data_IF_203466015979
#
_entry.id   IF_203466015979
#
_cell.length_a   1.000
_cell.length_b   1.000
_cell.length_c   1.000
_cell.angle_alpha   90.00
_cell.angle_beta   90.00
_cell.angle_gamma   90.00
#
_symmetry.space_group_name_H-M   'P 1'
#
loop_
_entity.id
_entity.type
_entity.pdbx_description
1 polymer ?
#
# COMPACT_ATOMS: atom_id res chain seq x y z
N UNK A 1 -60.57 -30.84 -25.15
CA UNK A 1 -60.23 -29.46 -26.50
C UNK A 1 -58.50 -29.43 -25.86
N UNK A 2 -57.70 -28.62 -26.87
CA UNK A 2 -56.88 -28.97 -27.24
C UNK A 2 -55.72 -28.27 -27.07
N UNK A 3 -54.56 -28.59 -26.23
CA UNK A 3 -53.06 -27.35 -26.06
C UNK A 3 -52.61 -27.12 -27.26
N UNK A 4 -52.38 -25.59 -27.95
CA UNK A 4 -51.59 -25.26 -29.30
C UNK A 4 -50.06 -25.51 -28.50
N UNK A 5 -49.33 -26.07 -29.49
CA UNK A 5 -47.66 -26.14 -29.56
C UNK A 5 -47.53 -24.39 -30.45
N UNK A 6 -46.49 -23.97 -29.87
CA UNK A 6 -46.12 -22.91 -30.94
C UNK A 6 -44.89 -22.36 -29.97
N UNK A 7 -43.79 -22.99 -31.17
CA UNK A 7 -42.11 -23.22 -31.19
C UNK A 7 -42.15 -21.75 -31.37
N UNK A 8 -41.12 -21.05 -30.40
CA UNK A 8 -40.26 -20.00 -30.80
C UNK A 8 -38.84 -20.50 -30.06
N UNK A 9 -38.28 -21.09 -30.97
CA UNK A 9 -36.51 -21.01 -30.89
C UNK A 9 -35.80 -19.65 -30.84
N UNK A 10 -35.54 -19.33 -29.90
CA UNK A 10 -35.19 -18.18 -29.84
C UNK A 10 -33.39 -18.66 -30.04
N UNK A 11 -33.28 -18.02 -31.56
CA UNK A 11 -31.91 -18.51 -31.99
C UNK A 11 -31.17 -18.19 -30.84
N UNK A 12 -30.13 -18.68 -30.40
CA UNK A 12 -28.63 -18.42 -29.09
C UNK A 12 -27.79 -17.42 -30.20
N UNK A 13 -27.25 -17.71 -31.51
CA UNK A 13 -26.09 -17.44 -31.82
C UNK A 13 -26.06 -15.94 -31.94
N UNK A 14 -27.24 -15.47 -32.18
CA UNK A 14 -27.53 -13.56 -32.23
C UNK A 14 -26.97 -12.96 -30.77
N UNK A 15 -26.94 -13.92 -30.06
CA UNK A 15 -25.80 -12.79 -28.51
C UNK A 15 -24.90 -12.96 -28.60
N UNK A 16 -24.63 -13.71 -29.05
CA UNK A 16 -22.68 -14.01 -29.44
C UNK A 16 -21.59 -13.18 -30.33
N UNK A 17 -22.52 -12.67 -31.51
CA UNK A 17 -21.87 -11.45 -32.67
C UNK A 17 -21.63 -10.10 -32.32
N UNK A 18 -22.44 -9.65 -30.99
CA UNK A 18 -22.36 -8.34 -30.44
C UNK A 18 -21.69 -7.58 -29.63
N UNK A 19 -20.70 -8.68 -28.98
CA UNK A 19 -19.97 -8.12 -27.39
C UNK A 19 -18.38 -8.84 -27.29
N UNK A 20 -17.94 -8.23 -28.03
CA UNK A 20 -16.08 -8.26 -27.86
C UNK A 20 -16.10 -6.73 -28.23
N UNK A 21 -16.93 -5.68 -28.35
CA UNK A 21 -16.37 -4.68 -28.20
C UNK A 21 -15.60 -4.33 -26.87
N UNK A 22 -14.31 -4.93 -27.05
CA UNK A 22 -13.42 -4.35 -25.64
C UNK A 22 -13.38 -3.09 -25.19
N UNK A 23 -14.12 -2.93 -24.19
CA UNK A 23 -14.60 -1.67 -23.82
C UNK A 23 -13.03 -1.24 -23.09
N UNK A 24 -12.56 0.09 -24.26
CA UNK A 24 -11.14 0.79 -23.16
C UNK A 24 -11.73 1.29 -22.35
N UNK A 25 -11.48 1.32 -21.27
CA UNK A 25 -11.48 2.49 -20.06
C UNK A 25 -10.98 3.67 -20.58
N UNK A 26 -11.85 4.98 -20.62
CA UNK A 26 -11.80 6.23 -21.03
C UNK A 26 -9.87 6.60 -20.77
N UNK A 27 -9.86 6.91 -22.21
CA UNK A 27 -7.83 7.64 -21.85
C UNK A 27 -7.95 8.86 -21.16
N UNK A 28 -8.79 9.43 -20.50
CA UNK A 28 -8.53 10.47 -19.75
C UNK A 28 -8.40 9.87 -18.20
N UNK A 29 -9.14 8.75 -17.79
CA UNK A 29 -9.36 8.24 -16.71
C UNK A 29 -7.85 7.81 -16.29
N UNK A 30 -8.00 6.66 -17.62
CA UNK A 30 -6.75 5.53 -17.25
C UNK A 30 -4.94 6.64 -17.22
N UNK A 31 -5.07 8.44 -17.93
CA UNK A 31 -4.47 9.30 -17.60
C UNK A 31 -4.27 9.85 -16.67
N UNK A 32 -5.13 10.17 -15.70
CA UNK A 32 -5.22 10.51 -14.53
C UNK A 32 -4.81 9.66 -13.75
N UNK A 33 -5.25 8.26 -13.64
CA UNK A 33 -4.82 7.71 -12.61
C UNK A 33 -3.04 7.24 -12.78
N UNK A 34 -2.51 6.88 -13.68
CA UNK A 34 -1.63 6.70 -14.31
C UNK A 34 -0.42 7.67 -13.62
N UNK A 35 -1.14 9.02 -14.28
CA UNK A 35 -0.25 10.46 -13.35
C UNK A 35 -0.09 10.44 -11.90
N UNK A 36 -1.40 9.91 -11.50
CA UNK A 36 -1.45 10.01 -9.68
C UNK A 36 -0.14 8.89 -9.16
N UNK A 37 -0.32 7.56 -10.15
CA UNK A 37 0.40 6.51 -9.77
C UNK A 37 2.02 7.37 -9.57
N UNK A 38 2.20 7.71 -10.74
CA UNK A 38 3.80 8.23 -11.43
C UNK A 38 4.29 9.38 -10.45
N UNK A 39 3.31 10.30 -9.80
CA UNK A 39 3.73 11.17 -8.91
C UNK A 39 3.95 10.97 -7.53
N UNK A 40 3.52 9.91 -7.08
CA UNK A 40 3.72 8.74 -6.08
C UNK A 40 4.98 8.45 -5.80
N UNK A 41 5.13 7.52 -7.03
CA UNK A 41 6.54 6.72 -7.26
C UNK A 41 7.52 7.93 -7.38
N UNK A 42 7.75 9.02 -7.97
CA UNK A 42 8.15 10.11 -8.48
C UNK A 42 8.64 10.75 -7.10
N UNK A 43 7.45 11.26 -6.31
CA UNK A 43 7.93 11.59 -5.01
C UNK A 43 8.98 11.11 -3.93
N UNK A 44 8.47 9.46 -4.26
CA UNK A 44 9.35 8.50 -3.11
C UNK A 44 10.85 8.53 -4.16
N UNK A 45 10.91 8.44 -5.19
CA UNK A 45 12.39 8.29 -5.55
C UNK A 45 13.19 9.85 -5.21
N UNK A 46 12.55 11.12 -5.48
CA UNK A 46 12.87 12.46 -5.37
C UNK A 46 13.33 12.33 -3.37
N UNK A 47 12.73 11.70 -2.44
CA UNK A 47 13.09 11.88 -1.08
C UNK A 47 14.30 11.27 -0.89
N UNK A 48 14.37 9.46 -1.98
CA UNK A 48 14.92 8.32 -1.77
C UNK A 48 16.79 9.04 -2.22
N UNK A 49 16.80 9.87 -3.32
CA UNK A 49 17.65 10.49 -4.17
C UNK A 49 18.24 11.90 -3.62
N UNK A 50 17.67 11.88 -2.55
CA UNK A 50 18.16 13.57 -1.37
C UNK A 50 18.75 12.54 -0.57
N UNK A 51 18.34 11.44 0.08
CA UNK A 51 19.37 10.64 1.52
C UNK A 51 19.94 10.22 0.82
N UNK A 52 20.19 9.49 -0.52
CA UNK A 52 21.09 9.24 -0.97
C UNK A 52 22.81 9.37 -0.63
N UNK A 53 23.26 11.00 -0.85
CA UNK A 53 24.72 11.27 -0.31
C UNK A 53 24.90 11.19 1.47
N UNK A 54 23.59 11.54 1.82
CA UNK A 54 23.74 11.73 3.64
C UNK A 54 23.75 10.64 3.77
N UNK A 55 23.10 9.74 3.93
CA UNK A 55 22.86 8.59 4.54
C UNK A 55 23.21 6.61 4.04
N UNK A 56 23.82 5.90 4.69
CA UNK A 56 23.58 5.09 4.41
C UNK A 56 22.15 3.95 4.11
N UNK A 57 22.52 3.58 2.61
CA UNK A 57 21.41 3.04 2.21
C UNK A 57 21.04 1.64 2.82
N UNK A 58 21.66 0.75 3.74
CA UNK A 58 21.74 0.05 4.47
C UNK A 58 20.64 -0.14 5.40
N UNK A 59 21.13 1.42 5.62
CA UNK A 59 20.04 2.30 7.48
C UNK A 59 18.69 2.22 7.15
N UNK A 60 17.86 2.39 5.94
CA UNK A 60 16.76 2.34 5.66
C UNK A 60 16.56 0.80 5.60
N UNK A 61 17.09 -0.15 5.85
CA UNK A 61 16.34 -1.91 5.83
C UNK A 61 16.80 -2.49 4.99
N UNK A 62 16.33 -3.93 4.58
CA UNK A 62 17.20 -4.92 4.23
C UNK A 62 16.58 -4.62 2.77
N UNK A 63 17.61 -4.89 2.19
CA UNK A 63 17.53 -4.94 0.47
C UNK A 63 17.45 -3.55 -0.47
N UNK A 64 17.61 -2.48 0.92
CA UNK A 64 17.93 -0.74 0.37
C UNK A 64 19.72 -0.94 -0.24
N UNK A 65 20.77 -1.49 0.60
CA UNK A 65 22.16 -1.44 0.20
C UNK A 65 22.38 -1.34 -0.88
N UNK A 66 22.17 -1.82 -2.24
CA UNK A 66 22.10 -1.55 -3.54
C UNK A 66 22.62 -0.08 -4.22
N UNK A 67 22.02 0.71 -3.73
CA UNK A 67 21.50 1.72 -3.78
C UNK A 67 22.89 2.59 -3.46
N UNK A 68 23.92 1.91 -2.19
CA UNK A 68 24.95 2.81 -2.46
C UNK A 68 26.11 2.75 -3.45
N UNK A 69 25.47 1.64 -4.51
CA UNK A 69 26.07 1.83 -5.92
C UNK A 69 26.21 3.24 -6.57
N UNK A 70 25.04 4.01 -6.17
CA UNK A 70 24.92 5.76 -6.54
C UNK A 70 25.39 6.64 -6.15
N UNK A 71 25.89 6.40 -4.16
CA UNK A 71 26.03 7.16 -3.26
C UNK A 71 27.57 7.20 -3.55
N UNK A 72 27.79 8.54 -4.26
CA UNK A 72 29.39 9.28 -4.56
C UNK A 72 29.74 9.44 -2.69
N UNK A 73 29.34 9.05 -1.98
CA UNK A 73 30.02 9.39 -0.66
C UNK A 73 29.87 7.70 0.28
N UNK A 74 29.93 7.11 -0.45
CA UNK A 74 29.87 5.43 -0.11
C UNK A 74 31.16 5.15 0.48
N UNK A 75 31.66 4.34 1.57
CA UNK A 75 32.60 4.16 2.07
C UNK A 75 33.17 4.84 3.25
N UNK A 76 32.64 6.37 3.02
CA UNK A 76 33.11 7.82 4.38
C UNK A 76 32.29 7.33 5.93
N UNK A 77 32.99 7.91 6.75
CA UNK A 77 32.59 7.39 8.09
C UNK A 77 30.82 8.58 7.85
N UNK A 78 30.32 8.06 8.94
CA UNK A 78 28.96 8.80 8.68
C UNK A 78 29.02 10.03 9.18
N UNK A 79 29.79 10.54 9.84
CA UNK A 79 30.09 12.30 9.92
C UNK A 79 30.57 12.68 8.81
N UNK A 80 31.68 12.19 8.13
CA UNK A 80 32.05 13.14 6.83
C UNK A 80 31.37 13.13 5.78
N UNK A 81 30.67 11.99 5.97
CA UNK A 81 29.13 11.87 4.92
C UNK A 81 28.28 13.28 5.34
N UNK A 82 27.50 13.26 6.19
CA UNK A 82 26.71 14.18 6.54
C UNK A 82 27.66 15.71 6.24
N UNK A 83 28.61 15.73 6.64
CA UNK A 83 29.14 17.10 6.07
C UNK A 83 29.69 17.48 5.05
N UNK A 84 30.12 16.87 3.98
CA UNK A 84 29.54 16.48 2.88
C UNK A 84 28.38 17.23 2.28
N UNK A 85 27.87 16.33 2.73
CA UNK A 85 26.46 16.32 1.90
C UNK A 85 25.48 17.78 2.02
N UNK A 86 26.09 18.22 3.22
CA UNK A 86 25.83 19.77 3.91
C UNK A 86 26.13 20.81 2.88
N UNK A 87 27.94 20.88 2.64
CA UNK A 87 28.82 21.59 1.57
C UNK A 87 27.87 21.34 0.41
N UNK A 88 27.81 20.16 -0.17
CA UNK A 88 28.02 19.83 -1.72
C UNK A 88 26.42 19.82 -2.07
N UNK A 89 25.70 19.48 -1.21
CA UNK A 89 24.02 19.83 -1.69
C UNK A 89 23.20 20.43 -0.56
N UNK A 90 23.48 21.88 -0.23
CA UNK A 90 22.80 23.10 0.66
C UNK A 90 21.02 22.49 1.28
N UNK A 91 20.86 22.26 -0.15
CA UNK A 91 19.27 21.85 0.06
C UNK A 91 18.85 20.47 0.27
N UNK A 92 19.75 19.54 0.05
CA UNK A 92 19.47 18.08 0.59
C UNK A 92 19.19 18.14 1.81
N UNK A 93 20.12 18.41 3.12
CA UNK A 93 19.89 18.70 4.30
C UNK A 93 18.24 19.05 4.82
N UNK A 94 17.19 18.97 4.36
CA UNK A 94 16.48 19.20 5.02
C UNK A 94 15.30 18.46 4.29
N UNK A 95 15.71 18.36 3.30
CA UNK A 95 14.43 17.55 2.16
C UNK A 95 14.59 15.91 2.27
N UNK A 96 14.06 15.50 3.19
CA UNK A 96 13.64 13.95 2.96
C UNK A 96 13.27 13.29 4.05
N UNK A 97 14.30 14.00 5.15
CA UNK A 97 14.15 13.50 6.71
C UNK A 97 13.79 14.50 7.17
N UNK A 98 12.92 13.82 8.58
CA UNK A 98 12.21 15.28 9.96
C UNK A 98 13.65 15.41 10.26
N UNK A 99 13.56 16.78 10.62
CA UNK A 99 14.80 17.65 11.40
C UNK A 99 15.45 16.43 12.74
N UNK A 100 16.13 16.94 13.43
CA UNK A 100 16.52 16.47 14.62
C UNK A 100 16.24 16.55 15.79
N UNK A 101 15.59 17.40 15.45
CA UNK A 101 14.63 18.73 17.05
C UNK A 101 13.09 17.95 16.89
N UNK A 102 12.40 18.58 17.96
CA UNK A 102 11.19 18.38 18.31
C UNK A 102 10.62 18.78 16.82
N UNK A 103 9.76 18.22 15.86
CA UNK A 103 8.65 17.85 15.19
C UNK A 103 7.88 18.89 14.78
N UNK A 104 8.32 19.85 14.36
CA UNK A 104 7.01 20.99 13.54
C UNK A 104 6.31 20.63 12.45
N UNK A 105 5.54 21.47 12.01
CA UNK A 105 4.26 21.28 11.13
C UNK A 105 4.82 20.74 10.16
N UNK A 106 6.55 21.27 9.71
CA UNK A 106 6.95 21.01 8.27
C UNK A 106 7.54 19.80 8.26
N UNK A 107 7.72 18.92 9.54
CA UNK A 107 7.79 17.40 9.42
C UNK A 107 7.09 16.19 9.88
N UNK A 108 5.80 17.02 9.98
CA UNK A 108 3.91 16.18 10.24
C UNK A 108 4.22 16.55 8.37
N UNK A 109 4.18 17.38 7.76
CA UNK A 109 3.50 17.41 6.69
C UNK A 109 4.86 16.52 5.39
N UNK A 110 5.80 16.79 5.47
CA UNK A 110 6.62 15.95 4.77
C UNK A 110 6.49 14.38 4.77
N UNK A 111 5.88 13.66 6.66
CA UNK A 111 6.36 12.34 6.70
C UNK A 111 4.75 12.56 6.23
N UNK A 112 3.74 13.08 6.18
CA UNK A 112 1.98 13.10 5.72
C UNK A 112 2.46 12.45 4.00
N UNK A 113 3.15 13.57 3.64
CA UNK A 113 3.39 13.40 1.94
C UNK A 113 4.03 12.10 1.55
N UNK A 114 4.95 11.67 2.26
CA UNK A 114 5.69 10.89 1.89
C UNK A 114 4.84 9.21 2.15
N UNK A 115 3.49 9.19 2.94
CA UNK A 115 2.76 7.97 3.44
C UNK A 115 1.52 8.09 2.40
N UNK A 116 1.44 9.45 1.80
CA UNK A 116 0.39 9.83 1.03
C UNK A 116 0.99 9.21 -0.47
N UNK A 117 2.45 9.68 -0.68
CA UNK A 117 3.07 8.95 -1.95
C UNK A 117 3.09 7.73 -1.95
N UNK A 118 3.23 7.13 -1.10
CA UNK A 118 3.33 5.43 -0.75
C UNK A 118 1.40 5.01 -0.91
N UNK A 119 0.56 5.54 -0.88
CA UNK A 119 -0.52 5.27 -0.85
C UNK A 119 -0.81 5.38 -2.26
N UNK A 120 -0.45 6.25 -3.02
CA UNK A 120 -0.65 6.72 -4.31
C UNK A 120 -0.13 5.64 -5.31
N UNK A 121 1.09 4.95 -4.68
CA UNK A 121 2.24 4.32 -5.45
C UNK A 121 1.66 2.89 -5.78
N UNK A 122 0.75 2.07 -4.49
CA UNK A 122 0.65 0.88 -4.06
C UNK A 122 -1.03 0.91 -4.23
N UNK A 123 -1.43 1.82 -3.27
CA UNK A 123 -2.93 1.42 -3.03
C UNK A 123 -3.83 1.76 -4.13
N UNK A 124 -3.69 2.83 -5.20
CA UNK A 124 -4.06 3.01 -6.48
C UNK A 124 -4.65 1.95 -7.06
N UNK A 125 -2.96 1.51 -7.58
CA UNK A 125 -2.56 0.24 -8.50
C UNK A 125 -3.11 -0.38 -8.38
N UNK A 126 -3.94 -1.19 -6.71
CA UNK A 126 -5.07 -1.94 -6.28
C UNK A 126 -6.33 -1.97 -6.60
N UNK A 127 -6.30 -0.78 -6.80
CA UNK A 127 -8.06 -0.56 -7.15
C UNK A 127 -8.69 -0.60 -8.69
N UNK A 128 -7.28 -0.57 -9.42
CA UNK A 128 -7.48 -0.21 -10.86
C UNK A 128 -8.95 -1.52 -11.57
N UNK A 129 -8.46 -2.46 -11.06
CA UNK A 129 -9.61 -3.23 -11.37
C UNK A 129 -10.59 -3.09 -11.19
N UNK A 130 -11.38 -2.37 -9.99
CA UNK A 130 -12.29 -2.51 -9.52
C UNK A 130 -13.02 -1.07 -9.86
N UNK A 131 -12.48 -0.03 -10.11
CA UNK A 131 -11.99 1.04 -10.95
C UNK A 131 -13.07 0.56 -12.60
N UNK A 132 -12.07 0.22 -12.98
CA UNK A 132 -12.50 -0.25 -14.50
C UNK A 132 -13.89 -1.19 -14.85
N UNK A 133 -14.11 -2.03 -13.77
CA UNK A 133 -15.48 -2.46 -13.52
C UNK A 133 -16.60 -1.77 -13.81
N UNK A 134 -16.71 -0.51 -12.37
CA UNK A 134 -17.36 0.11 -12.12
C UNK A 134 -18.08 1.34 -13.02
N UNK A 135 -16.83 1.83 -13.75
CA UNK A 135 -16.64 2.42 -14.85
C UNK A 135 -17.39 2.38 -16.37
N UNK A 136 -17.23 0.55 -16.54
CA UNK A 136 -17.91 -0.04 -17.62
C UNK A 136 -19.56 0.23 -17.36
N UNK A 137 -19.97 0.01 -15.71
CA UNK A 137 -21.60 -0.42 -15.25
C UNK A 137 -22.06 1.29 -15.60
N UNK A 138 -20.95 2.56 -15.12
CA UNK A 138 -21.66 3.87 -15.24
C UNK A 138 -21.58 4.18 -16.36
N UNK A 139 -21.21 4.04 -17.44
CA UNK A 139 -21.33 4.35 -18.83
C UNK A 139 -22.68 3.21 -19.38
N UNK A 140 -23.00 1.92 -18.77
CA UNK A 140 -24.07 1.03 -19.11
C UNK A 140 -25.09 1.74 -18.90
N UNK A 141 -24.76 2.33 -17.93
CA UNK A 141 -26.17 2.79 -16.92
C UNK A 141 -26.33 4.90 -17.19
N UNK A 142 -25.64 5.22 -18.11
CA UNK A 142 -25.45 6.84 -18.29
C UNK A 142 -24.73 7.40 -17.04
N UNK A 143 -24.89 6.77 -15.80
CA UNK A 143 -24.74 7.35 -14.37
C UNK A 143 -23.17 8.71 -15.03
N UNK A 144 -22.99 10.11 -14.73
CA UNK A 144 -22.27 11.03 -15.44
C UNK A 144 -21.06 10.78 -15.17
N UNK A 145 -20.24 11.28 -16.42
CA UNK A 145 -19.02 11.15 -16.37
C UNK A 145 -17.84 11.25 -15.28
N UNK A 146 -17.88 12.06 -14.16
CA UNK A 146 -17.18 12.35 -13.16
C UNK A 146 -17.30 11.11 -12.55
N UNK A 147 -18.36 9.97 -12.40
CA UNK A 147 -19.20 9.30 -11.18
C UNK A 147 -17.61 8.16 -11.14
N UNK A 148 -16.97 7.92 -11.88
CA UNK A 148 -15.19 6.51 -11.75
C UNK A 148 -14.71 7.84 -10.39
N UNK A 149 -14.62 8.48 -10.70
CA UNK A 149 -13.20 9.97 -10.22
C UNK A 149 -13.98 10.19 -8.81
N UNK A 150 -15.27 10.25 -8.37
CA UNK A 150 -15.86 10.37 -7.41
C UNK A 150 -15.92 8.88 -6.49
N UNK A 151 -15.80 7.92 -6.86
CA UNK A 151 -15.41 6.56 -6.58
C UNK A 151 -13.90 6.62 -5.98
N UNK A 152 -12.94 6.85 -7.01
CA UNK A 152 -11.95 7.21 -6.65
C UNK A 152 -11.54 8.33 -5.57
N UNK A 153 -12.09 9.51 -5.32
CA UNK A 153 -11.65 10.21 -4.02
C UNK A 153 -12.47 9.45 -2.60
N UNK A 154 -13.40 8.32 -2.91
CA UNK A 154 -14.00 8.04 -1.90
C UNK A 154 -13.16 7.11 -1.36
N UNK A 155 -12.08 6.19 -2.32
CA UNK A 155 -11.45 5.33 -2.10
C UNK A 155 -10.45 6.24 -0.94
N UNK A 156 -9.72 7.04 -1.95
CA UNK A 156 -8.41 7.55 -2.05
C UNK A 156 -8.75 8.64 0.15
N UNK A 157 -10.30 8.89 0.53
CA UNK A 157 -10.32 9.48 0.93
C UNK A 157 -10.05 8.54 3.09
N UNK A 158 -10.34 7.59 2.30
CA UNK A 158 -10.19 6.65 3.72
C UNK A 158 -8.35 6.21 3.55
N UNK A 159 -7.94 5.85 2.74
CA UNK A 159 -6.12 6.16 2.45
C UNK A 159 -5.67 7.07 3.21
N UNK A 160 -5.94 8.35 2.87
CA UNK A 160 -5.52 10.12 3.27
C UNK A 160 -5.74 9.63 4.75
N UNK A 161 -6.69 9.16 5.55
CA UNK A 161 -6.80 9.20 6.78
C UNK A 161 -5.44 8.24 7.62
N UNK A 162 -5.80 6.81 6.80
CA UNK A 162 -4.82 6.07 7.00
C UNK A 162 -3.25 7.13 6.73
N UNK A 163 -2.99 7.72 5.62
CA UNK A 163 -1.60 7.98 6.23
C UNK A 163 -1.22 9.39 6.92
N UNK A 164 -2.54 10.06 7.49
CA UNK A 164 -2.21 10.95 9.23
C UNK A 164 -2.56 10.00 9.89
N UNK A 165 -2.95 8.62 10.17
CA UNK A 165 -2.62 7.79 11.15
C UNK A 165 -1.16 7.86 11.36
N UNK A 166 -0.78 6.72 10.13
CA UNK A 166 0.80 6.54 10.35
C UNK A 166 1.58 7.34 10.47
N UNK A 167 1.39 9.28 9.70
CA UNK A 167 2.22 9.98 10.13
C UNK A 167 2.06 10.14 11.86
N UNK A 168 0.97 9.85 12.40
CA UNK A 168 1.35 10.51 14.29
C UNK A 168 1.49 9.15 14.73
N UNK A 169 1.27 7.98 14.38
CA UNK A 169 2.07 6.82 14.66
C UNK A 169 3.76 6.43 14.37
N UNK A 170 4.10 6.97 13.77
CA UNK A 170 5.68 7.47 13.35
C UNK A 170 6.23 8.20 13.84
N UNK A 171 5.39 9.49 14.16
CA UNK A 171 5.97 11.17 15.13
C UNK A 171 6.04 10.16 16.60
N UNK A 172 5.00 9.49 16.73
CA UNK A 172 5.32 9.29 18.45
C UNK A 172 6.17 7.84 18.73
N UNK A 173 6.66 6.94 17.45
CA UNK A 173 7.61 5.72 17.57
C UNK A 173 8.87 6.87 17.27
N UNK A 174 8.96 7.70 16.62
CA UNK A 174 10.37 8.52 16.68
C UNK A 174 10.47 8.93 18.01
N UNK A 175 9.49 10.04 18.46
CA UNK A 175 9.58 10.22 20.04
C UNK A 175 10.32 9.66 21.03
N UNK A 176 9.56 7.95 21.28
CA UNK A 176 10.15 7.13 21.75
C UNK A 176 11.26 6.16 21.49
N UNK A 177 12.36 7.20 20.43
CA UNK A 177 13.25 6.33 20.60
C UNK A 177 12.80 4.63 19.47
N UNK A 178 11.98 4.55 19.21
CA UNK A 178 11.38 3.03 18.52
C UNK A 178 11.79 3.31 17.08
N UNK A 179 12.15 4.06 16.53
CA UNK A 179 12.73 4.18 15.13
C UNK A 179 13.80 4.96 15.03
N UNK A 180 14.83 4.71 14.16
CA UNK A 180 15.93 5.44 14.12
C UNK A 180 15.84 6.57 12.83
N UNK A 181 16.63 7.31 13.47
CA UNK A 181 16.99 8.57 12.29
C UNK A 181 17.01 8.82 10.82
N UNK A 182 17.27 7.40 10.36
CA UNK A 182 16.64 6.58 9.13
C UNK A 182 15.47 5.75 9.15
N UNK A 183 14.37 6.39 10.08
CA UNK A 183 12.99 5.64 10.07
C UNK A 183 13.23 4.53 10.06
N UNK A 184 13.83 3.75 10.37
CA UNK A 184 13.67 2.08 10.46
C UNK A 184 13.62 1.55 12.41
N UNK A 185 13.11 0.27 12.24
CA UNK A 185 13.14 -0.07 13.41
C UNK A 185 14.30 0.11 14.80
N UNK A 186 13.92 0.61 15.51
CA UNK A 186 15.46 0.96 16.24
C UNK A 186 15.75 -0.69 17.12
N UNK A 187 15.09 -1.62 16.97
CA UNK A 187 15.52 -3.00 17.56
C UNK A 187 14.62 -4.14 16.89
N UNK A 188 15.18 -5.25 16.86
CA UNK A 188 14.95 -6.92 16.18
C UNK A 188 13.33 -7.35 16.66
N UNK A 189 13.28 -6.64 18.18
CA UNK A 189 12.41 -7.18 18.83
C UNK A 189 10.80 -6.13 18.19
N UNK A 190 11.21 -5.08 17.67
CA UNK A 190 10.06 -4.24 17.73
C UNK A 190 9.61 -4.85 16.08
N UNK A 191 10.68 -5.05 14.73
CA UNK A 191 10.46 -5.38 13.35
C UNK A 191 9.94 -6.86 13.53
N UNK A 192 10.71 -7.65 14.84
CA UNK A 192 9.97 -8.87 14.80
C UNK A 192 8.47 -9.24 15.28
N UNK A 193 7.95 -8.08 16.47
CA UNK A 193 6.61 -7.87 17.12
C UNK A 193 5.48 -7.48 15.67
N UNK A 194 6.28 -6.49 14.75
CA UNK A 194 5.30 -5.68 13.78
C UNK A 194 4.98 -7.02 12.64
N UNK A 195 5.93 -7.70 12.32
CA UNK A 195 5.82 -8.99 11.27
C UNK A 195 4.92 -10.08 11.67
N UNK A 196 4.98 -9.95 12.79
CA UNK A 196 4.47 -11.44 13.95
C UNK A 196 2.58 -11.00 13.86
N UNK A 197 2.56 -9.91 13.80
CA UNK A 197 1.25 -9.22 14.01
C UNK A 197 0.12 -9.26 12.90
N UNK A 198 1.66 -8.46 11.72
CA UNK A 198 0.51 -8.16 10.45
C UNK A 198 0.18 -10.14 9.65
N UNK A 199 1.55 -10.99 10.33
CA UNK A 199 0.76 -12.20 9.51
C UNK A 199 0.06 -13.28 10.28
N UNK A 200 -0.25 -12.90 11.96
CA UNK A 200 -1.08 -13.30 12.70
C UNK A 200 -2.66 -12.90 11.70
N UNK A 201 -2.37 -11.13 11.70
CA UNK A 201 -3.26 -10.56 11.00
C UNK A 201 -4.20 -11.23 9.38
N UNK A 202 -3.09 -11.58 8.48
CA UNK A 202 -3.01 -12.48 7.36
C UNK A 202 -3.71 -13.51 7.53
N UNK A 203 -4.16 -14.34 8.75
CA UNK A 203 -4.33 -15.39 8.95
C UNK A 203 -6.33 -15.32 9.44
N UNK A 204 -6.70 -14.02 9.73
CA UNK A 204 -7.80 -13.51 10.49
C UNK A 204 -9.05 -14.18 9.70
N UNK A 205 -10.17 -14.47 9.66
CA UNK A 205 -11.24 -14.50 8.90
C UNK A 205 -11.82 -13.03 8.67
N UNK A 206 -11.27 -12.11 9.10
CA UNK A 206 -11.80 -10.76 9.05
C UNK A 206 -11.19 -10.17 8.11
N UNK A 207 -9.83 -10.41 7.71
CA UNK A 207 -9.38 -10.30 6.48
C UNK A 207 -10.10 -10.78 5.14
N UNK A 208 -9.69 -11.98 5.46
CA UNK A 208 -10.95 -12.94 4.16
C UNK A 208 -12.04 -12.22 3.83
N UNK A 209 -12.70 -12.21 4.70
CA UNK A 209 -14.12 -10.96 4.33
C UNK A 209 -14.09 -9.53 3.82
N UNK A 210 -12.67 -9.22 4.27
CA UNK A 210 -12.35 -7.76 3.70
C UNK A 210 -11.65 -8.50 2.28
N UNK A 211 -11.33 -9.16 2.37
CA UNK A 211 -10.91 -9.12 1.01
C UNK A 211 -11.24 -9.64 -0.45
N UNK A 212 -12.41 -10.70 -0.04
CA UNK A 212 -13.81 -11.07 -0.70
C UNK A 212 -14.52 -9.32 -1.07
N UNK A 213 -14.39 -9.22 -0.05
CA UNK A 213 -15.49 -7.51 -0.15
C UNK A 213 -14.49 -6.67 -1.05
N UNK A 214 -12.84 -6.35 -0.97
CA UNK A 214 -12.26 -6.01 -1.95
C UNK A 214 -11.80 -6.20 -3.53
N UNK A 215 -12.93 -7.81 -4.06
CA UNK A 215 -12.45 -8.38 -5.11
C UNK A 215 -13.74 -8.06 -5.54
N UNK A 216 -15.00 -8.34 -5.40
CA UNK A 216 -15.95 -8.18 -5.81
C UNK A 216 -16.78 -7.06 -6.04
N UNK A 217 -16.81 -6.11 -7.11
CA UNK A 217 -17.35 -4.79 -6.90
C UNK A 217 -18.93 -5.11 -6.99
N UNK A 218 -19.41 -5.71 -6.60
CA UNK A 218 -21.07 -6.06 -7.17
C UNK A 218 -21.94 -7.03 -6.03
N UNK A 219 -21.68 -6.05 -4.81
CA UNK A 219 -22.91 -6.68 -4.13
C UNK A 219 -23.69 -5.49 -3.67
N UNK A 220 -23.41 -4.20 -4.06
CA UNK A 220 -23.88 -3.27 -3.91
C UNK A 220 -24.52 -2.31 -4.78
N UNK A 221 -24.66 -2.54 -5.88
CA UNK A 221 -25.87 -2.38 -6.67
C UNK A 221 -26.84 -2.94 -7.21
N UNK A 222 -27.86 -3.48 -6.35
CA UNK A 222 -28.94 -4.11 -6.89
C UNK A 222 -29.79 -3.28 -8.27
N UNK A 223 -29.99 -4.01 -9.57
CA UNK A 223 -31.49 -3.77 -10.20
C UNK A 223 -32.00 -2.40 -9.66
N UNK A 224 -31.61 -1.30 -9.96
CA UNK A 224 -32.57 0.16 -9.84
C UNK A 224 -31.86 0.82 -8.61
N UNK A 225 -29.93 0.53 -8.73
CA UNK A 225 -29.84 1.76 -7.80
C UNK A 225 -29.61 3.04 -8.33
N UNK A 226 -30.18 3.71 -7.59
CA UNK A 226 -29.95 5.71 -7.90
C UNK A 226 -28.87 6.06 -8.06
N UNK A 227 -27.99 6.62 -8.71
CA UNK A 227 -27.08 6.68 -9.07
C UNK A 227 -26.41 8.40 -8.83
N UNK A 228 -27.24 8.61 -7.57
CA UNK A 228 -26.85 10.31 -6.90
C UNK A 228 -25.53 10.22 -6.74
N UNK A 229 -24.54 11.35 -6.71
CA UNK A 229 -23.32 11.51 -6.17
C UNK A 229 -22.94 11.49 -4.54
N UNK A 230 -23.57 11.52 -4.05
CA UNK A 230 -23.55 10.80 -2.56
C UNK A 230 -23.25 9.13 -2.29
N UNK A 231 -24.33 8.41 -3.10
CA UNK A 231 -24.09 7.15 -3.72
C UNK A 231 -22.88 6.59 -4.22
N UNK A 232 -22.39 7.32 -5.10
CA UNK A 232 -21.19 7.25 -5.86
C UNK A 232 -20.19 7.52 -4.88
N UNK A 233 -20.22 8.14 -3.69
CA UNK A 233 -18.90 8.68 -2.65
C UNK A 233 -19.08 7.45 -1.87
N UNK A 234 -19.90 6.83 -1.33
CA UNK A 234 -20.52 6.30 -0.29
C UNK A 234 -19.67 4.60 -0.64
N UNK A 235 -20.19 4.29 -2.20
CA UNK A 235 -19.77 3.57 -3.02
C UNK A 235 -18.02 3.11 -2.42
N UNK A 236 -17.48 4.53 -2.90
CA UNK A 236 -15.86 4.35 -2.88
C UNK A 236 -15.17 4.85 -2.00
N UNK A 237 -16.37 4.81 -0.78
CA UNK A 237 -15.92 5.06 0.87
C UNK A 237 -15.41 3.25 1.34
N UNK A 238 -16.88 2.50 0.91
CA UNK A 238 -16.95 1.58 1.36
C UNK A 238 -16.57 0.47 0.59
N UNK A 239 -15.73 0.69 -0.33
CA UNK A 239 -14.52 0.14 -0.92
C UNK A 239 -12.76 0.28 -0.68
N UNK A 240 -13.16 1.52 -0.17
CA UNK A 240 -11.85 2.17 0.63
C UNK A 240 -11.89 1.32 2.08
N UNK A 241 -12.53 0.82 2.73
CA UNK A 241 -12.77 0.35 4.08
C UNK A 241 -12.40 -1.10 3.87
N UNK A 242 -13.18 -1.55 2.80
CA UNK A 242 -12.88 -3.15 2.48
C UNK A 242 -11.03 -2.92 1.93
N UNK A 243 -11.05 -2.33 1.08
CA UNK A 243 -9.26 -2.54 0.95
C UNK A 243 -8.36 -2.28 2.14
N UNK A 244 -8.57 -0.99 3.11
CA UNK A 244 -7.95 -1.20 4.41
C UNK A 244 -7.63 -2.42 4.88
N UNK A 245 -9.57 -2.52 5.25
CA UNK A 245 -9.32 -3.75 6.10
C UNK A 245 -8.41 -5.11 5.27
N UNK A 246 -8.08 -4.93 4.17
CA UNK A 246 -7.77 -6.45 3.45
C UNK A 246 -5.83 -6.20 3.62
N UNK A 247 -5.81 -5.31 3.72
CA UNK A 247 -4.17 -4.58 3.62
C UNK A 247 -3.48 -3.79 4.56
N UNK A 248 -4.27 -3.14 5.61
CA UNK A 248 -3.45 -2.25 6.72
C UNK A 248 -2.73 -2.88 7.47
N UNK A 249 -2.74 -4.17 7.86
CA UNK A 249 -1.67 -4.75 8.38
C UNK A 249 -0.12 -4.89 7.01
N UNK A 250 -0.28 -5.76 6.07
CA UNK A 250 0.90 -5.06 4.87
C UNK A 250 1.06 -3.85 5.05
N UNK A 251 0.37 -2.92 5.26
CA UNK A 251 0.91 -1.80 5.26
C UNK A 251 2.21 -1.17 6.45
N UNK A 252 1.29 -2.06 7.56
CA UNK A 252 2.05 -1.54 8.91
C UNK A 252 3.70 -2.51 8.95
N UNK A 253 3.72 -3.27 8.02
CA UNK A 253 5.32 -4.32 7.87
C UNK A 253 6.42 -3.23 7.45
N UNK A 254 5.76 -2.08 6.70
CA UNK A 254 6.61 -0.85 6.86
C UNK A 254 7.87 -0.17 7.78
N UNK A 255 7.42 -0.58 9.27
CA UNK A 255 7.44 0.30 10.06
C UNK A 255 8.18 -1.18 10.43
N UNK A 256 8.43 -2.64 10.35
CA UNK A 256 9.71 -3.39 10.63
C UNK A 256 10.57 -3.86 9.29
N UNK A 257 10.43 -3.13 8.33
CA UNK A 257 11.37 -3.05 7.19
C UNK A 257 11.82 -1.73 6.51
N UNK A 258 11.39 -0.93 7.46
CA UNK A 258 11.84 0.54 6.98
C UNK A 258 10.89 1.48 6.32
N UNK A 259 10.86 2.55 6.73
CA UNK A 259 9.25 3.17 5.97
C UNK A 259 9.66 3.68 4.80
N UNK A 260 10.71 4.01 4.92
CA UNK A 260 11.50 4.42 3.69
C UNK A 260 12.00 3.61 2.21
N UNK A 261 11.66 2.43 2.27
CA UNK A 261 12.08 1.15 1.88
C UNK A 261 11.56 0.93 0.66
N UNK A 262 12.00 1.74 -0.55
CA UNK A 262 11.06 1.80 -1.45
C UNK A 262 11.04 -0.03 -2.42
N UNK A 263 12.30 -0.30 -1.84
CA UNK A 263 12.18 -1.75 -2.75
C UNK A 263 11.03 -2.36 -1.99
N UNK A 264 10.59 -2.73 -0.91
CA UNK A 264 9.66 -3.38 0.35
C UNK A 264 8.06 -2.50 -0.63
N UNK A 265 8.51 -1.08 -0.38
CA UNK A 265 7.07 -0.66 -0.79
C UNK A 265 6.53 -1.40 -2.23
N UNK A 266 7.44 -1.15 -2.89
CA UNK A 266 6.98 -2.11 -4.61
C UNK A 266 6.70 -3.45 -4.11
N UNK A 267 7.50 -3.91 -3.57
CA UNK A 267 7.40 -5.96 -3.01
C UNK A 267 5.86 -6.43 -2.44
N UNK A 268 5.45 -5.68 -1.58
CA UNK A 268 4.05 -5.59 -0.51
C UNK A 268 3.12 -4.68 -1.64
N UNK A 269 3.56 -3.85 -2.43
CA UNK A 269 2.67 -3.10 -3.61
C UNK A 269 1.89 -4.53 -4.61
N UNK A 270 3.13 -5.48 -4.84
CA UNK A 270 2.81 -6.09 -5.72
C UNK A 270 2.48 -7.44 -5.22
N UNK A 271 2.20 -7.70 -3.97
CA UNK A 271 1.41 -8.88 -3.41
C UNK A 271 0.77 -8.40 -2.90
N UNK A 272 0.31 -7.57 -2.59
CA UNK A 272 -1.31 -6.80 -2.02
C UNK A 272 -2.15 -7.06 -3.57
N UNK A 273 -1.76 -6.20 -4.59
CA UNK A 273 -2.16 -6.31 -5.88
C UNK A 273 -2.69 -8.32 -6.20
N UNK A 274 -1.22 -8.89 -6.15
CA UNK A 274 -1.52 -9.89 -6.70
C UNK A 274 -2.64 -10.99 -5.45
N UNK A 275 -2.72 -10.51 -4.21
CA UNK A 275 -3.67 -10.95 -3.38
C UNK A 275 -5.03 -10.34 -4.09
N UNK A 276 -5.14 -9.30 -4.60
CA UNK A 276 -6.89 -8.74 -4.55
C UNK A 276 -6.84 -9.67 -6.02
N UNK A 277 -6.02 -9.97 -7.18
CA UNK A 277 -5.85 -10.52 -8.18
C UNK A 277 -6.13 -12.23 -7.99
N UNK A 278 -5.63 -12.49 -7.18
CA UNK A 278 -5.84 -13.90 -7.58
C UNK A 278 -7.09 -14.84 -5.96
N UNK A 279 -8.16 -15.41 -6.58
CA UNK A 279 -8.59 -16.15 -5.70
C UNK A 279 -8.08 -17.15 -5.04
N UNK A 280 -7.30 -17.52 -4.28
CA UNK A 280 -6.73 -18.43 -3.28
C UNK A 280 -6.91 -17.86 -2.00
N UNK A 281 -7.21 -18.67 -1.09
CA UNK A 281 -6.51 -18.70 0.58
C UNK A 281 -5.91 -18.83 1.04
N UNK A 282 -4.65 -19.91 -0.02
CA UNK A 282 -3.60 -20.28 0.31
C UNK A 282 -2.81 -19.61 0.41
N UNK A 283 -2.95 -18.42 -1.04
CA UNK A 283 -1.65 -17.35 -1.04
C UNK A 283 -1.20 -16.50 0.78
N UNK A 284 -2.55 -15.90 0.78
CA UNK A 284 -3.03 -15.27 2.35
C UNK A 284 -2.29 -16.30 3.31
N UNK A 285 -2.71 -17.35 3.48
CA UNK A 285 -1.71 -18.17 4.70
C UNK A 285 -0.92 -18.56 4.62
N UNK A 286 0.03 -18.37 3.06
CA UNK A 286 1.53 -18.67 3.14
C UNK A 286 2.38 -17.30 3.09
N UNK A 287 1.59 -16.27 3.00
CA UNK A 287 2.09 -14.51 3.05
C UNK A 287 2.15 -14.74 4.83
N UNK A 288 1.02 -14.96 5.55
CA UNK A 288 0.71 -15.04 7.11
C UNK A 288 1.87 -15.81 7.67
N UNK A 289 1.75 -17.35 7.32
CA UNK A 289 3.05 -18.17 7.90
C UNK A 289 4.40 -17.27 7.99
N UNK A 290 4.87 -16.95 6.38
CA UNK A 290 6.14 -16.15 6.18
C UNK A 290 6.69 -14.68 7.20
N UNK A 291 5.48 -14.22 7.10
CA UNK A 291 6.10 -13.15 7.57
C UNK A 291 5.98 -13.13 8.91
N UNK A 292 5.24 -14.36 9.59
CA UNK A 292 5.01 -14.71 11.29
C UNK A 292 6.53 -15.78 11.52
N UNK A 293 6.85 -16.61 10.96
CA UNK A 293 8.06 -17.51 10.87
C UNK A 293 9.74 -16.20 10.79
N UNK A 294 9.42 -15.23 9.94
CA UNK A 294 10.17 -14.49 9.75
C UNK A 294 10.75 -13.56 10.76
N UNK A 295 9.52 -12.94 11.42
CA UNK A 295 9.27 -12.48 13.03
C UNK A 295 10.02 -13.11 13.87
N UNK A 296 9.40 -14.27 14.01
CA UNK A 296 9.96 -14.92 15.05
C UNK A 296 11.57 -15.20 14.91
N UNK A 297 11.95 -15.52 13.94
CA UNK A 297 13.64 -15.33 13.31
C UNK A 297 14.34 -14.13 13.90
N UNK A 298 13.50 -13.09 13.81
CA UNK A 298 14.12 -11.72 14.38
C UNK A 298 14.04 -11.36 15.52
N UNK A 299 12.96 -12.54 16.35
CA UNK A 299 12.91 -12.22 17.55
C UNK A 299 14.02 -13.06 18.80
N UNK A 300 14.30 -14.28 18.00
CA UNK A 300 15.06 -14.98 18.52
C UNK A 300 16.26 -14.90 18.11
N UNK A 301 16.42 -13.69 17.25
CA UNK A 301 17.98 -13.18 16.81
C UNK A 301 18.61 -12.23 17.83
N UNK A 302 17.54 -11.35 18.53
CA UNK A 302 17.87 -10.32 19.55
C UNK A 302 18.27 -11.02 20.64
N UNK A 303 18.93 -9.86 21.50
CA UNK A 303 19.15 -9.75 22.86
C UNK A 303 18.31 -10.77 23.62
N UNK A 304 16.91 -10.55 23.33
CA UNK A 304 15.92 -10.87 24.38
C UNK A 304 15.63 -12.49 23.86
N UNK A 305 15.35 -12.62 22.61
CA UNK A 305 15.46 -14.35 21.91
C UNK A 305 16.88 -15.03 22.77
N UNK A 306 18.04 -14.37 22.64
CA UNK A 306 19.37 -15.37 23.17
C UNK A 306 18.87 -15.41 25.19
N UNK A 307 18.05 -14.68 25.63
CA UNK A 307 18.27 -14.51 26.81
C UNK A 307 16.84 -15.65 26.88
N UNK A 308 16.23 -16.04 26.09
CA UNK A 308 14.95 -16.93 26.20
C UNK A 308 15.36 -18.34 26.33
N UNK A 309 16.20 -17.94 24.90
CA UNK A 309 17.25 -19.45 24.77
C UNK A 309 17.77 -20.36 25.98
N UNK A 310 18.67 -19.42 26.16
CA UNK A 310 19.47 -19.87 27.55
C UNK A 310 18.72 -20.47 28.10
N UNK A 311 17.04 -19.32 29.29
CA UNK A 311 16.83 -19.91 30.39
C UNK A 311 15.96 -21.42 29.82
N UNK A 312 15.57 -21.42 28.62
CA UNK A 312 15.02 -22.55 28.15
C UNK A 312 16.06 -24.12 27.95
N UNK A 313 17.51 -23.75 28.37
CA UNK A 313 18.69 -24.88 27.93
C UNK A 313 18.77 -25.27 26.48
N UNK A 314 18.17 -24.32 25.67
CA UNK A 314 18.34 -24.97 24.13
C UNK A 314 19.70 -23.66 23.79
N UNK A 315 20.69 -23.76 23.68
CA UNK A 315 21.94 -23.36 23.35
C UNK A 315 22.06 -23.87 21.60
#
# INVERSE_FOLDING_TARGET
>A
MPFPSASLAADPERRASGQEAGARVPAPLMVSFALAVGLGWAWLAVLVAAMLPATDMTALGPGMGWLNRFNLFAGLPEGARAALAVLCTPDAGHFGMPGAGPWGAGDLALVFLMWLAMVLAMMLPSAAPMLAAFDRRARAERIGSAATVLVALGYLAVWTLFAVAATVVQAGLTVLGALTPAMAPASLVLAGSTLIAAGLYQLTPMKAACLVRCRVPATALASGWRADRRAVIRFGIGQGIACFGCCWALMAVMFAVGIMNVVWIAILGAIMTVEKAVVSRGLSYAIGLLLAAWGAGLILASPVGARLLAAAGLN
#
